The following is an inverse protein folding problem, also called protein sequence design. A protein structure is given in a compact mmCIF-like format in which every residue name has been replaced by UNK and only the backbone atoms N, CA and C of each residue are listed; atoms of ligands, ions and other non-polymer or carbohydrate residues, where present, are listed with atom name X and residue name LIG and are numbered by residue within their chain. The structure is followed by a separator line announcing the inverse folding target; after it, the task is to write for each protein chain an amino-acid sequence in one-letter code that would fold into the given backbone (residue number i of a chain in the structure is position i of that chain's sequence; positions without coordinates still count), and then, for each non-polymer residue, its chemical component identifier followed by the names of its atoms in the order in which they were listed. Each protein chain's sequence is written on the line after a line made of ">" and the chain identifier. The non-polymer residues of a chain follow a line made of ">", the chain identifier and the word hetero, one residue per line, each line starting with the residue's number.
data_IF_255971964959
#
_entry.id   IF_255971964959
#
_cell.length_a   1.000
_cell.length_b   1.000
_cell.length_c   1.000
_cell.angle_alpha   90.00
_cell.angle_beta   90.00
_cell.angle_gamma   90.00
#
_symmetry.space_group_name_H-M   'P 1'
#
loop_
_entity.id
_entity.type
_entity.pdbx_description
1 polymer ?
#
# COMPACT_ATOMS: atom_id res chain seq x y z
N UNK A 1 10.83 4.86 -5.61
CA UNK A 1 10.89 3.53 -5.75
C UNK A 1 12.19 2.86 -4.87
N UNK A 2 13.36 3.03 -5.49
CA UNK A 2 14.68 2.60 -4.68
C UNK A 2 14.46 3.06 -2.86
N UNK A 3 14.15 4.39 -2.65
CA UNK A 3 14.20 4.41 -1.40
C UNK A 3 13.46 4.56 0.16
N UNK A 4 12.47 4.35 -0.50
CA UNK A 4 10.89 3.63 0.04
C UNK A 4 11.29 2.05 1.25
N UNK A 5 12.07 1.24 0.15
CA UNK A 5 12.28 -0.18 0.39
C UNK A 5 13.59 -0.64 0.51
N UNK A 6 14.53 0.62 0.44
CA UNK A 6 16.14 0.50 0.66
C UNK A 6 16.11 1.47 2.32
N UNK A 7 15.08 2.57 3.11
CA UNK A 7 14.72 2.78 3.94
C UNK A 7 14.47 1.57 5.11
N UNK A 8 13.95 0.18 4.72
CA UNK A 8 13.74 -0.60 6.28
C UNK A 8 14.46 -1.96 5.46
N UNK A 9 14.89 -2.39 4.46
CA UNK A 9 15.74 -3.39 4.05
C UNK A 9 17.20 -3.20 3.85
N UNK A 10 17.76 -2.22 4.07
CA UNK A 10 19.08 -1.55 3.36
C UNK A 10 18.93 -1.36 1.90
N UNK A 11 20.26 -1.19 1.63
CA UNK A 11 20.34 -1.46 0.17
C UNK A 11 22.49 -0.87 0.18
N UNK A 12 22.98 -2.25 -1.06
CA UNK A 12 24.36 -2.08 -1.68
C UNK A 12 24.26 -0.67 -2.23
N UNK A 13 25.75 -0.44 -2.45
CA UNK A 13 25.99 0.81 -3.06
C UNK A 13 25.18 0.61 -4.64
N UNK A 14 24.92 1.63 -4.94
CA UNK A 14 24.26 1.42 -6.21
C UNK A 14 24.24 2.65 -7.41
N UNK A 15 24.49 2.65 -8.91
CA UNK A 15 24.76 3.37 -9.37
C UNK A 15 23.34 4.46 -9.83
N UNK A 16 23.37 5.61 -9.59
CA UNK A 16 22.08 6.26 -9.70
C UNK A 16 22.06 7.07 -11.35
N UNK A 17 21.35 6.83 -12.03
CA UNK A 17 21.40 7.77 -12.98
C UNK A 17 20.90 8.88 -13.11
N UNK A 18 21.06 9.81 -12.85
CA UNK A 18 19.86 11.32 -13.50
C UNK A 18 19.77 11.84 -14.46
N UNK A 19 20.47 11.82 -15.62
CA UNK A 19 20.49 12.05 -17.32
C UNK A 19 21.46 11.32 -17.75
N UNK A 20 22.32 10.93 -19.10
CA UNK A 20 22.91 10.28 -19.74
C UNK A 20 24.34 10.38 -19.11
N UNK A 21 24.53 11.65 -18.88
CA UNK A 21 25.60 11.73 -18.66
C UNK A 21 26.33 12.04 -16.83
N UNK A 22 25.01 11.85 -16.47
CA UNK A 22 24.89 12.11 -14.39
C UNK A 22 24.93 11.14 -13.89
N UNK A 23 26.18 10.02 -13.57
CA UNK A 23 26.11 8.94 -12.81
C UNK A 23 26.56 9.33 -11.38
N UNK A 24 25.84 8.88 -10.50
CA UNK A 24 25.80 9.19 -9.12
C UNK A 24 26.15 7.93 -8.20
N UNK A 25 27.64 7.97 -7.43
CA UNK A 25 26.87 6.61 -6.56
C UNK A 25 26.35 6.63 -5.53
N UNK A 26 25.94 6.20 -5.20
CA UNK A 26 24.59 5.92 -3.53
C UNK A 26 25.18 4.93 -2.92
N UNK A 27 25.92 5.70 -1.83
CA UNK A 27 26.45 4.53 -0.79
C UNK A 27 25.55 3.61 -0.10
N UNK A 28 25.92 2.29 0.42
CA UNK A 28 25.27 1.47 1.36
C UNK A 28 24.30 2.06 2.40
N UNK A 29 23.11 1.67 2.66
CA UNK A 29 22.28 1.77 3.68
C UNK A 29 21.95 0.68 4.70
N UNK A 30 22.52 0.80 5.53
CA UNK A 30 22.33 -0.58 6.52
C UNK A 30 20.82 -0.88 6.42
N UNK A 31 20.68 -1.93 6.70
CA UNK A 31 18.99 -2.53 6.94
C UNK A 31 19.24 -2.32 8.77
N UNK A 32 18.60 -1.34 9.18
CA UNK A 32 18.09 -0.34 10.40
C UNK A 32 16.70 -0.01 10.18
N UNK A 33 15.04 -0.81 9.92
CA UNK A 33 14.32 -0.40 9.37
C UNK A 33 13.65 0.56 10.46
N UNK A 34 13.47 2.34 10.31
CA UNK A 34 13.27 2.87 11.31
C UNK A 34 11.58 2.41 11.94
N UNK A 35 11.52 2.76 13.15
CA UNK A 35 9.72 2.79 13.48
C UNK A 35 8.65 3.58 13.04
N UNK A 36 8.25 3.25 11.54
CA UNK A 36 7.58 3.96 11.14
C UNK A 36 6.73 2.71 10.02
N UNK A 37 5.53 3.03 10.33
CA UNK A 37 4.79 1.90 10.33
C UNK A 37 4.28 2.44 8.71
N UNK A 38 3.08 3.29 9.24
CA UNK A 38 2.92 4.39 8.19
C UNK A 38 3.84 4.43 6.32
N UNK A 39 5.38 4.88 7.12
CA UNK A 39 5.80 4.71 5.67
C UNK A 39 6.59 3.41 5.10
N UNK A 40 6.17 2.19 6.02
CA UNK A 40 6.34 0.74 5.40
C UNK A 40 5.33 0.84 4.49
N UNK A 41 3.88 0.88 4.90
CA UNK A 41 2.69 0.39 4.72
C UNK A 41 2.69 1.58 2.70
N UNK A 42 3.33 2.87 2.74
CA UNK A 42 3.64 3.72 1.47
C UNK A 42 4.10 2.81 0.73
N UNK A 43 5.67 2.31 1.27
CA UNK A 43 6.65 1.39 0.64
C UNK A 43 6.09 0.00 -0.22
N UNK A 44 5.45 -0.38 0.47
CA UNK A 44 4.47 -1.49 0.30
C UNK A 44 3.77 -1.63 -0.57
N UNK A 45 2.69 -0.44 -0.56
CA UNK A 45 1.80 -0.20 -1.76
C UNK A 45 2.36 0.24 -3.15
N UNK A 46 3.24 1.02 -2.76
CA UNK A 46 4.32 1.83 -3.95
C UNK A 46 4.84 0.35 -4.62
N UNK A 47 5.45 -0.68 -4.29
CA UNK A 47 6.19 -1.99 -4.92
C UNK A 47 5.01 -2.54 -5.32
N UNK A 48 3.59 -2.35 -4.93
CA UNK A 48 2.82 -3.81 -5.42
C UNK A 48 2.19 -2.92 -7.01
N UNK A 49 2.23 -1.54 -6.72
CA UNK A 49 1.68 -0.55 -8.13
C UNK A 49 3.01 -0.58 -8.92
N UNK A 50 4.07 -0.68 -8.91
CA UNK A 50 5.10 -1.06 -9.65
C UNK A 50 5.80 -2.64 -10.07
N UNK A 51 4.40 -2.97 -9.37
CA UNK A 51 5.20 -5.11 -9.73
C UNK A 51 6.10 -5.77 -9.31
N UNK A 52 6.82 -4.74 -8.53
CA UNK A 52 8.28 -5.12 -7.80
C UNK A 52 8.52 -6.15 -7.01
N UNK A 53 8.11 -7.60 -7.33
CA UNK A 53 7.83 -8.72 -6.47
C UNK A 53 9.16 -9.02 -5.29
N UNK A 54 9.90 -8.54 -5.86
CA UNK A 54 11.59 -8.51 -5.19
C UNK A 54 12.04 -7.60 -4.03
N UNK A 55 11.02 -6.19 -4.38
CA UNK A 55 10.55 -5.44 -3.05
C UNK A 55 9.76 -5.88 -2.25
N UNK A 56 8.41 -6.58 -2.50
CA UNK A 56 7.71 -6.66 -1.99
C UNK A 56 8.07 -7.97 -1.05
N UNK A 57 8.62 -8.97 -0.98
CA UNK A 57 9.00 -9.64 -0.53
C UNK A 57 9.84 -9.63 0.65
N UNK A 58 11.07 -8.75 0.08
CA UNK A 58 12.08 -7.90 1.09
C UNK A 58 11.22 -7.22 2.54
N UNK A 59 10.56 -6.45 1.84
CA UNK A 59 9.64 -5.71 2.57
C UNK A 59 8.77 -6.63 3.77
N UNK A 60 8.09 -7.44 3.03
CA UNK A 60 7.81 -8.47 4.30
C UNK A 60 8.28 -9.63 4.89
N UNK A 61 9.87 -9.48 5.00
CA UNK A 61 10.72 -9.89 5.72
C UNK A 61 11.24 -8.71 6.99
N UNK A 62 10.49 -7.68 7.09
CA UNK A 62 10.93 -6.26 7.78
C UNK A 62 10.35 -7.02 9.04
N UNK A 63 11.28 -7.48 9.94
CA UNK A 63 10.26 -7.96 11.57
C UNK A 63 9.10 -6.37 12.04
N UNK A 64 8.33 -7.01 12.51
CA UNK A 64 7.33 -6.14 12.85
C UNK A 64 7.17 -5.96 14.04
N UNK A 65 8.36 -6.54 15.19
CA UNK A 65 8.67 -6.14 16.17
C UNK A 65 9.57 -4.44 15.99
N UNK A 66 10.10 -4.10 14.89
CA UNK A 66 11.23 -3.59 14.71
C UNK A 66 9.86 -2.15 14.83
N UNK A 67 8.55 -2.10 13.20
CA UNK A 67 7.47 -1.46 13.12
C UNK A 67 6.76 -1.01 14.61
N UNK A 68 6.77 -2.44 15.50
CA UNK A 68 6.10 -1.81 16.92
C UNK A 68 6.49 -0.52 17.75
N UNK A 69 7.37 -0.52 17.46
CA UNK A 69 8.06 0.01 18.64
C UNK A 69 7.23 1.75 17.50
N UNK A 70 6.87 2.41 16.89
CA UNK A 70 6.18 3.03 16.33
C UNK A 70 4.86 3.30 17.52
N UNK A 71 5.11 4.73 18.41
CA UNK A 71 4.20 4.91 18.71
C UNK A 71 3.13 6.00 18.69
N UNK A 72 3.27 6.42 17.29
CA UNK A 72 2.45 7.37 16.54
C UNK A 72 1.07 7.04 16.01
N UNK A 73 1.12 5.65 15.93
CA UNK A 73 -0.20 4.92 15.29
C UNK A 73 -0.86 4.14 16.08
N UNK A 74 -2.26 3.62 15.68
CA UNK A 74 -2.91 3.21 16.06
C UNK A 74 -2.15 1.37 15.65
N UNK A 75 -3.32 0.47 16.69
CA UNK A 75 -3.24 -0.76 16.50
C UNK A 75 -3.81 -1.51 14.74
N UNK A 76 -4.75 -1.03 14.59
CA UNK A 76 -4.92 -1.26 13.55
C UNK A 76 -4.00 -1.51 11.67
N UNK A 77 -3.27 -0.43 12.04
CA UNK A 77 -1.88 0.13 11.06
C UNK A 77 -0.74 -1.04 10.99
N UNK A 78 -0.61 -1.73 12.87
CA UNK A 78 0.53 -2.79 12.64
C UNK A 78 -0.45 -4.25 12.84
N UNK A 79 -1.78 -4.65 12.45
CA UNK A 79 -2.59 -5.82 12.57
C UNK A 79 -2.85 -5.18 10.72
N UNK A 80 -2.44 -4.02 10.27
CA UNK A 80 -2.95 -4.40 8.92
C UNK A 80 -1.55 -5.32 8.25
N UNK A 81 -0.26 -3.94 8.65
CA UNK A 81 1.22 -4.73 8.28
C UNK A 81 0.88 -6.07 8.30
N UNK A 82 1.06 -6.91 9.36
CA UNK A 82 0.88 -7.99 9.78
C UNK A 82 -0.21 -9.04 9.01
N UNK A 83 -1.01 -8.56 8.40
CA UNK A 83 -2.18 -9.28 7.21
C UNK A 83 -1.32 -9.30 6.10
N UNK A 84 -1.00 -7.96 5.15
CA UNK A 84 0.08 -8.01 4.30
C UNK A 84 1.59 -9.25 4.45
N UNK A 85 2.16 -8.87 5.63
CA UNK A 85 3.83 -9.64 5.88
C UNK A 85 2.80 -11.55 5.78
N UNK A 86 1.73 -11.46 6.10
CA UNK A 86 1.27 -13.43 6.25
C UNK A 86 0.97 -13.41 4.83
N UNK A 87 -0.39 -12.78 4.54
CA UNK A 87 -0.44 -12.61 2.59
C UNK A 87 0.73 -13.32 1.72
N UNK A 88 2.01 -12.32 1.86
CA UNK A 88 2.68 -12.70 0.97
C UNK A 88 3.62 -13.64 1.03
N UNK A 89 3.82 -14.33 2.66
CA UNK A 89 4.08 -15.40 3.07
C UNK A 89 3.67 -16.69 2.80
N UNK A 90 4.10 -17.54 1.75
CA UNK A 90 3.63 -19.06 1.42
C UNK A 90 2.41 -19.66 3.02
N UNK A 91 2.29 -18.98 4.10
CA UNK A 91 1.49 -19.62 5.02
C UNK A 91 -0.08 -19.99 4.57
N UNK A 92 -0.94 -20.94 4.97
CA UNK A 92 -2.56 -20.88 4.80
C UNK A 92 -3.47 -19.85 5.13
N UNK A 93 -4.31 -19.32 3.43
CA UNK A 93 -5.41 -18.24 3.74
C UNK A 93 -5.67 -18.06 5.35
N UNK A 94 -6.11 -19.05 6.02
CA UNK A 94 -6.90 -19.05 7.24
C UNK A 94 -5.66 -17.76 8.00
N UNK A 95 -4.68 -18.10 8.01
CA UNK A 95 -3.58 -16.95 8.97
C UNK A 95 -4.18 -15.76 8.48
N UNK A 96 -4.07 -15.57 7.29
CA UNK A 96 -4.27 -14.00 6.83
C UNK A 96 -5.60 -13.38 7.24
N UNK A 97 -6.97 -14.68 7.43
CA UNK A 97 -8.07 -14.10 7.58
C UNK A 97 -8.29 -13.75 8.76
N UNK A 98 -7.58 -14.40 9.75
CA UNK A 98 -7.35 -14.31 11.23
C UNK A 98 -6.74 -12.82 11.43
N UNK A 99 -5.95 -12.23 11.22
CA UNK A 99 -5.01 -11.07 10.60
C UNK A 99 -6.20 -9.60 10.56
N UNK A 100 -6.67 -10.12 9.33
CA UNK A 100 -7.43 -9.17 8.58
C UNK A 100 -8.49 -8.69 9.14
N UNK A 101 -9.28 -10.05 10.42
CA UNK A 101 -10.60 -10.08 11.01
C UNK A 101 -9.59 -8.55 12.44
N UNK A 102 -8.52 -9.17 12.89
CA UNK A 102 -7.90 -7.82 13.68
C UNK A 102 -7.78 -6.45 13.39
N UNK A 103 -7.42 -6.93 12.31
CA UNK A 103 -7.48 -5.04 11.76
C UNK A 103 -8.38 -5.00 11.84
N UNK A 104 -9.53 -4.88 11.19
CA UNK A 104 -10.98 -4.71 11.26
C UNK A 104 -11.41 -4.14 12.50
N UNK A 105 -11.37 -5.41 13.94
CA UNK A 105 -11.89 -5.07 14.84
C UNK A 105 -10.75 -4.00 15.45
N UNK A 106 -9.34 -3.65 15.55
CA UNK A 106 -8.60 -2.42 15.84
C UNK A 106 -9.21 -1.30 15.45
N UNK A 107 -9.21 -1.01 13.93
CA UNK A 107 -10.18 -0.27 13.61
C UNK A 107 -11.52 0.55 13.76
N UNK A 108 -12.30 -0.22 14.84
CA UNK A 108 -13.25 0.36 15.26
C UNK A 108 -12.88 1.52 15.89
N UNK A 109 -13.89 2.66 15.94
CA UNK A 109 -13.61 4.02 16.45
C UNK A 109 -13.63 4.21 17.85
N UNK A 110 -13.78 2.82 19.10
CA UNK A 110 -13.94 3.01 20.21
C UNK A 110 -12.21 2.66 20.78
N UNK A 111 -11.64 1.66 19.70
CA UNK A 111 -10.00 1.07 19.57
C UNK A 111 -9.11 2.52 19.12
N UNK A 112 -9.53 3.54 18.66
CA UNK A 112 -8.23 4.65 18.12
C UNK A 112 -8.26 5.42 19.57
N UNK A 113 -7.01 6.00 19.11
CA UNK A 113 -6.58 6.68 20.38
C UNK A 113 -5.27 8.08 19.58
N UNK A 114 -5.06 7.37 18.43
CA UNK A 114 -4.52 8.51 17.23
C UNK A 114 -4.86 9.09 16.41
N UNK A 115 -5.29 8.81 15.43
CA UNK A 115 -5.88 8.33 13.84
C UNK A 115 -7.38 9.44 14.57
N UNK A 116 -7.56 10.38 13.35
CA UNK A 116 -9.22 10.91 13.30
C UNK A 116 -10.28 9.41 12.78
N UNK A 117 -11.05 9.25 12.93
CA UNK A 117 -12.10 8.68 12.91
C UNK A 117 -12.78 8.65 11.29
N UNK A 118 -12.75 10.04 10.74
CA UNK A 118 -12.91 9.87 9.72
C UNK A 118 -11.99 9.69 8.76
N UNK A 119 -10.86 9.44 9.11
CA UNK A 119 -9.09 9.57 8.46
C UNK A 119 -9.28 7.84 8.13
N UNK A 120 -9.94 7.57 9.26
CA UNK A 120 -9.48 5.34 9.93
C UNK A 120 -10.93 5.16 8.23
N UNK A 121 -12.17 5.26 8.62
CA UNK A 121 -13.15 5.26 8.14
C UNK A 121 -12.91 5.10 6.65
N UNK A 122 -12.40 6.25 5.89
CA UNK A 122 -12.71 6.85 4.70
C UNK A 122 -11.52 6.46 4.09
N UNK A 123 -10.09 6.36 4.94
CA UNK A 123 -9.13 6.44 4.06
C UNK A 123 -8.57 5.14 4.48
N UNK A 124 -7.83 4.78 5.67
CA UNK A 124 -7.07 3.45 5.69
C UNK A 124 -7.40 2.41 6.28
N UNK A 125 -8.82 2.27 6.05
CA UNK A 125 -10.05 1.15 6.46
C UNK A 125 -10.18 0.24 4.60
N UNK A 126 -10.52 1.28 3.55
CA UNK A 126 -10.47 0.92 2.43
C UNK A 126 -9.83 0.15 1.87
N UNK A 127 -8.67 -0.42 1.93
CA UNK A 127 -7.72 -1.22 1.54
C UNK A 127 -7.99 -2.35 1.55
N UNK A 128 -7.91 -2.35 3.21
CA UNK A 128 -8.56 -4.24 4.10
C UNK A 128 -9.77 -4.33 3.13
N UNK A 129 -10.88 -3.33 3.38
CA UNK A 129 -12.23 -4.15 2.38
C UNK A 129 -11.73 -4.65 1.02
N UNK A 130 -11.36 -3.70 0.47
CA UNK A 130 -10.54 -4.59 -1.07
C UNK A 130 -9.88 -5.97 -0.46
N UNK A 131 -9.15 -5.51 0.10
CA UNK A 131 -8.48 -7.08 0.37
C UNK A 131 -9.33 -8.33 1.03
N UNK A 132 -10.55 -7.88 1.80
CA UNK A 132 -11.26 -8.59 1.97
C UNK A 132 -12.10 -9.59 0.65
N UNK A 133 -12.25 -8.73 0.18
CA UNK A 133 -12.99 -9.05 -1.30
C UNK A 133 -12.14 -9.84 -2.44
N UNK A 134 -10.90 -9.28 -2.63
CA UNK A 134 -9.95 -10.25 -3.07
C UNK A 134 -9.58 -11.28 -2.89
N UNK A 135 -9.29 -11.68 -0.93
CA UNK A 135 -9.27 -13.20 -0.67
C UNK A 135 -10.31 -13.80 -0.76
N UNK A 136 -11.50 -13.41 -0.60
CA UNK A 136 -12.70 -14.20 -0.72
C UNK A 136 -13.22 -14.44 -2.44
N UNK A 137 -12.76 -13.86 -3.19
CA UNK A 137 -12.66 -13.60 -4.65
C UNK A 137 -14.04 -13.42 -5.03
N UNK A 138 -14.47 -12.23 -4.41
CA UNK A 138 -15.74 -12.24 -4.31
C UNK A 138 -15.74 -10.97 -5.62
N UNK A 139 -15.36 -11.11 -6.97
CA UNK A 139 -15.05 -10.83 -7.85
C UNK A 139 -16.05 -9.04 -8.37
N UNK A 140 -17.64 -9.44 -7.91
CA UNK A 140 -18.46 -8.52 -8.35
C UNK A 140 -18.61 -7.35 -6.99
N UNK A 141 -18.38 -7.80 -5.76
CA UNK A 141 -18.43 -6.80 -4.79
C UNK A 141 -16.92 -6.07 -4.56
N UNK A 142 -15.83 -6.73 -5.36
CA UNK A 142 -14.65 -5.92 -5.31
C UNK A 142 -15.02 -4.64 -6.01
N UNK A 143 -15.31 -4.41 -7.08
CA UNK A 143 -16.18 -3.69 -8.30
C UNK A 143 -16.54 -2.15 -7.69
N UNK A 144 -17.86 -2.66 -7.04
CA UNK A 144 -17.81 -2.10 -6.00
C UNK A 144 -17.67 -1.28 -5.04
N UNK A 145 -17.12 -2.07 -4.12
CA UNK A 145 -15.98 -1.57 -2.89
C UNK A 145 -15.03 -0.32 -3.63
N UNK A 146 -14.44 -0.53 -4.48
CA UNK A 146 -13.71 0.06 -5.53
C UNK A 146 -13.97 1.18 -5.59
N UNK A 147 -15.28 1.54 -6.26
CA UNK A 147 -15.76 2.37 -6.41
C UNK A 147 -16.44 3.16 -5.13
N UNK A 148 -16.51 2.70 -4.08
CA UNK A 148 -16.92 3.19 -2.83
C UNK A 148 -15.75 3.92 -2.46
N UNK A 149 -14.75 3.30 -2.18
CA UNK A 149 -13.12 3.36 -1.76
C UNK A 149 -12.86 5.06 -2.41
N UNK A 150 -12.52 5.05 -3.28
CA UNK A 150 -12.48 6.30 -4.36
C UNK A 150 -13.81 7.64 -3.95
N UNK A 151 -14.58 7.45 -3.97
CA UNK A 151 -15.68 8.30 -3.52
C UNK A 151 -15.49 8.39 -2.27
N UNK A 152 -15.00 7.84 -0.98
CA UNK A 152 -14.90 8.31 0.10
C UNK A 152 -13.19 8.93 0.36
N UNK A 153 -12.44 8.37 -0.78
CA UNK A 153 -11.14 9.19 -0.93
C UNK A 153 -11.18 10.46 -1.26
N UNK A 154 -12.18 10.90 -2.40
CA UNK A 154 -12.67 12.37 -2.94
C UNK A 154 -13.25 13.19 -1.42
N UNK A 155 -14.17 12.28 -1.22
CA UNK A 155 -15.00 12.86 0.04
C UNK A 155 -14.02 13.76 1.36
N UNK A 156 -13.06 12.58 1.68
CA UNK A 156 -11.79 13.10 2.26
C UNK A 156 -10.69 13.91 1.73
N UNK A 157 -10.56 14.34 0.56
CA UNK A 157 -9.43 14.98 0.28
C UNK A 157 -9.95 16.07 -0.70
N UNK A 158 -11.32 16.33 -0.89
CA UNK A 158 -12.19 17.38 -1.80
C UNK A 158 -11.71 18.76 -1.97
N UNK A 159 -10.61 19.42 -1.00
CA UNK A 159 -10.08 20.55 -1.18
C UNK A 159 -8.54 20.67 -1.46
N UNK A 160 -8.42 19.67 -0.63
CA UNK A 160 -6.50 19.02 -0.90
C UNK A 160 -5.67 19.39 -1.93
N UNK A 161 -4.83 19.93 -1.83
CA UNK A 161 -3.72 20.01 -3.06
C UNK A 161 -2.40 19.13 -2.22
N UNK A 162 -3.04 18.29 -1.53
CA UNK A 162 -1.72 17.79 -0.67
C UNK A 162 -1.14 16.11 -2.06
N UNK A 163 -0.46 16.04 -2.27
CA UNK A 163 0.04 14.79 -2.72
C UNK A 163 -0.65 13.74 -2.87
N UNK A 164 -0.47 12.86 -1.84
CA UNK A 164 -1.42 11.88 -1.24
C UNK A 164 -3.19 12.44 -1.81
N UNK A 165 -4.04 13.11 -1.92
CA UNK A 165 -5.09 13.72 -2.34
C UNK A 165 -5.44 13.24 -3.70
N UNK A 166 -4.23 12.99 -4.74
CA UNK A 166 -3.85 13.01 -6.16
C UNK A 166 -4.53 11.04 -6.21
N UNK A 167 -3.43 10.71 -5.52
CA UNK A 167 -3.86 9.02 -6.07
C UNK A 167 -3.95 8.63 -4.69
N UNK A 168 -5.56 7.50 -4.73
CA UNK A 168 -5.70 6.59 -3.64
C UNK A 168 -4.89 5.48 -3.38
N UNK A 169 -3.47 5.75 -2.97
CA UNK A 169 -2.61 4.45 -2.73
C UNK A 169 -2.70 3.08 -2.66
N UNK A 170 -3.29 3.28 -1.23
CA UNK A 170 -3.78 1.67 -0.69
C UNK A 170 -4.72 0.91 -1.69
N UNK A 171 -6.25 1.64 -2.42
CA UNK A 171 -7.22 1.48 -3.03
C UNK A 171 -6.31 0.92 -4.71
N UNK A 172 -5.28 1.57 -5.16
CA UNK A 172 -4.56 1.50 -6.45
C UNK A 172 -4.13 0.39 -6.17
N UNK A 173 -2.94 0.31 -5.07
CA UNK A 173 -2.14 -1.25 -4.92
C UNK A 173 -3.37 -2.84 -4.58
N UNK A 174 -4.20 -2.25 -4.10
CA UNK A 174 -5.19 -3.60 -4.12
C UNK A 174 -6.27 -3.45 -5.87
N UNK A 175 -6.26 -2.85 -6.38
CA UNK A 175 -6.87 -2.74 -7.74
C UNK A 175 -5.93 -3.36 -8.72
N UNK A 176 -4.50 -2.75 -8.62
CA UNK A 176 -3.18 -3.68 -9.36
C UNK A 176 -3.05 -5.40 -9.10
N UNK A 177 -3.30 -5.18 -8.13
CA UNK A 177 -3.45 -6.93 -7.48
C UNK A 177 -4.80 -7.47 -8.10
N UNK A 178 -5.65 -7.25 -7.89
CA UNK A 178 -6.74 -7.56 -8.23
C UNK A 178 -6.93 -7.68 -9.84
N UNK A 179 -6.29 -6.72 -10.55
CA UNK A 179 -6.50 -6.59 -12.15
C UNK A 179 -5.26 -7.98 -12.76
N UNK A 180 -4.78 -8.06 -11.53
CA UNK A 180 -3.12 -9.36 -12.04
C UNK A 180 -3.78 -10.24 -11.72
N UNK A 181 -4.94 -10.49 -10.94
CA UNK A 181 -6.00 -11.47 -11.01
C UNK A 181 -7.15 -11.43 -11.19
N UNK A 182 -7.31 -10.72 -12.72
CA UNK A 182 -7.88 -10.58 -14.13
C UNK A 182 -9.31 -10.45 -13.14
N UNK A 183 -9.42 -9.40 -12.07
CA UNK A 183 -10.85 -9.41 -11.49
C UNK A 183 -11.49 -8.17 -12.75
N UNK A 184 -13.07 -8.73 -12.82
CA UNK A 184 -13.48 -7.39 -13.68
C UNK A 184 -13.77 -6.13 -13.17
N UNK A 185 -13.07 -4.59 -13.37
CA UNK A 185 -13.86 -3.40 -13.21
C UNK A 185 -13.20 -2.62 -14.10
N UNK A 186 -13.59 -1.21 -13.91
CA UNK A 186 -13.05 -0.14 -15.03
C UNK A 186 -12.10 0.42 -14.60
N UNK A 187 -10.86 0.53 -15.74
CA UNK A 187 -9.51 0.75 -14.82
C UNK A 187 -8.89 2.23 -15.14
N UNK A 188 -10.07 2.63 -15.81
CA UNK A 188 -10.21 4.30 -16.46
C UNK A 188 -11.48 4.93 -14.72
N UNK A 189 -10.41 4.94 -13.88
CA UNK A 189 -11.16 6.10 -12.76
C UNK A 189 -10.73 6.86 -12.09
N UNK A 190 -11.56 7.80 -11.76
CA UNK A 190 -10.24 8.70 -10.70
C UNK A 190 -9.78 8.62 -10.16
N UNK A 191 -8.21 9.05 -9.52
CA UNK A 191 -7.35 8.52 -8.05
C UNK A 191 -6.59 7.73 -8.60
N UNK A 192 -6.87 7.08 -9.63
CA UNK A 192 -6.44 5.27 -10.04
C UNK A 192 -5.35 6.04 -11.26
N UNK A 193 -4.09 6.36 -11.80
CA UNK A 193 -3.52 5.98 -12.38
C UNK A 193 -3.29 5.02 -13.83
N UNK A 194 -4.25 5.51 -14.74
CA UNK A 194 -4.69 4.51 -15.55
C UNK A 194 -3.66 3.53 -16.28
N UNK A 195 -2.33 3.84 -16.08
CA UNK A 195 -0.98 3.22 -16.71
C UNK A 195 -0.44 2.28 -15.72
N UNK A 196 -0.32 3.26 -14.34
CA UNK A 196 0.19 2.33 -13.41
C UNK A 196 -1.08 0.86 -12.99
N UNK A 197 -2.42 0.80 -13.61
CA UNK A 197 -2.72 0.41 -12.80
C UNK A 197 -3.00 -1.59 -13.79
N UNK A 198 -2.93 -0.77 -15.48
CA UNK A 198 -2.99 -1.95 -16.75
C UNK A 198 -1.94 -2.25 -17.35
N UNK A 199 -0.69 -2.23 -16.45
CA UNK A 199 0.49 -2.52 -16.32
C UNK A 199 1.28 -1.25 -17.95
N UNK A 200 0.37 -0.72 -18.69
CA UNK A 200 1.42 0.08 -19.68
C UNK A 200 1.98 1.58 -19.58
N UNK A 201 2.91 1.94 -20.47
CA UNK A 201 3.61 2.99 -20.28
C UNK A 201 3.51 4.21 -20.56
N UNK A 202 3.54 5.60 -20.34
CA UNK A 202 3.50 6.64 -21.24
C UNK A 202 4.62 6.58 -22.04
N UNK A 203 4.42 6.28 -22.89
CA UNK A 203 5.55 6.68 -23.91
C UNK A 203 5.99 8.34 -24.65
N UNK A 204 4.67 9.41 -24.51
CA UNK A 204 4.57 10.76 -24.63
C UNK A 204 3.95 10.76 -23.28
N UNK A 205 4.58 11.98 -22.72
CA UNK A 205 4.14 12.82 -21.41
C UNK A 205 3.22 14.07 -22.34
N UNK A 206 2.00 13.90 -22.31
CA UNK A 206 1.33 15.34 -22.57
C UNK A 206 1.29 16.61 -22.31
N UNK A 207 1.67 17.50 -23.17
CA UNK A 207 2.41 18.95 -22.86
C UNK A 207 0.89 19.66 -22.06
#
# INVERSE_FOLDING_TARGET
>A
MQLGSALFCGAQPQECWLDEDLVRQLPALPAEPPADARRWLDAFYVAVVCRQPDRVNRLCQVPLEALQRDDSVDAYVLHWIDTLQTYCSDRPINDTVDKLIATMEASAPRSLTHAPKDFVDLIDYQPAALFHRLITRDRDAFAEALAEALDHHKTYWRDSAAPRAQVALGPLAMACLAYDYEFPFETEQPYLPRYLLNRERIETIPG
#
